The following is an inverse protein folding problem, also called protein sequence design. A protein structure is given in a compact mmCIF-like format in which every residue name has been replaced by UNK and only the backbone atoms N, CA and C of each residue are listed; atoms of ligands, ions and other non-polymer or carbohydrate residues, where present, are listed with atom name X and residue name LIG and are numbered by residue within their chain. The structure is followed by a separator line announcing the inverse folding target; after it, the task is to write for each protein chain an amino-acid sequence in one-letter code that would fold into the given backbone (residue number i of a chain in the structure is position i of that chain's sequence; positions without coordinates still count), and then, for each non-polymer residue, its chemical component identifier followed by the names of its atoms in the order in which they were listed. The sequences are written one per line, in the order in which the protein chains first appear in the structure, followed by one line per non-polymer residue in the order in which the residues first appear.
data_IF_215904171704
#
_entry.id   IF_215904171704
#
_cell.length_a   1.000
_cell.length_b   1.000
_cell.length_c   1.000
_cell.angle_alpha   90.00
_cell.angle_beta   90.00
_cell.angle_gamma   90.00
#
_symmetry.space_group_name_H-M   'P 1'
#
loop_
_entity.id
_entity.type
_entity.pdbx_description
1 polymer ?
#
# COMPACT_ATOMS: atom_id res chain seq x y z
N UNK A 1 -27.19 1.19 5.59
CA UNK A 1 -26.04 -0.23 4.98
C UNK A 1 -24.52 0.57 5.72
N UNK A 2 -24.66 0.18 7.17
CA UNK A 2 -23.94 -0.04 8.56
C UNK A 2 -23.95 -0.96 9.55
N UNK A 3 -25.22 -1.88 8.92
CA UNK A 3 -25.67 -2.97 9.84
C UNK A 3 -25.00 -4.68 9.13
N UNK A 4 -24.20 -4.56 8.16
CA UNK A 4 -24.01 -5.70 7.67
C UNK A 4 -22.57 -6.20 7.93
N UNK A 5 -21.75 -5.56 8.63
CA UNK A 5 -20.82 -6.07 8.89
C UNK A 5 -20.84 -6.34 10.86
N UNK A 6 -21.88 -6.00 11.47
CA UNK A 6 -21.56 -6.46 12.86
C UNK A 6 -22.19 -7.80 13.19
N UNK A 7 -23.11 -7.98 12.13
CA UNK A 7 -23.58 -9.08 12.37
C UNK A 7 -23.18 -10.24 11.46
N UNK A 8 -22.00 -10.61 10.20
CA UNK A 8 -21.49 -11.48 10.07
C UNK A 8 -20.44 -12.00 11.14
N UNK A 9 -19.49 -11.58 12.25
CA UNK A 9 -18.64 -12.01 12.83
C UNK A 9 -19.84 -12.76 14.31
N UNK A 10 -20.63 -12.51 14.47
CA UNK A 10 -21.57 -13.30 15.96
C UNK A 10 -22.08 -14.29 14.96
N UNK A 11 -22.15 -14.60 13.68
CA UNK A 11 -22.97 -15.70 13.21
C UNK A 11 -22.31 -17.07 13.01
N UNK A 12 -20.78 -17.33 13.52
CA UNK A 12 -19.90 -18.16 13.26
C UNK A 12 -20.02 -19.11 14.84
N UNK A 13 -20.05 -18.25 15.35
CA UNK A 13 -20.38 -18.68 16.85
C UNK A 13 -21.67 -19.04 17.62
N UNK A 14 -22.82 -18.99 17.31
CA UNK A 14 -23.55 -19.87 18.17
C UNK A 14 -24.14 -21.61 17.37
N UNK A 15 -24.08 -22.10 18.19
CA UNK A 15 -24.47 -23.54 18.56
C UNK A 15 -25.56 -23.50 19.16
N UNK A 16 -26.27 -23.51 18.16
CA UNK A 16 -27.91 -24.12 18.60
C UNK A 16 -28.92 -24.38 17.15
N UNK A 17 -28.82 -25.57 17.05
CA UNK A 17 -30.49 -26.44 16.84
C UNK A 17 -31.13 -25.39 15.16
N UNK A 18 -30.97 -25.67 14.22
CA UNK A 18 -32.32 -25.46 13.27
C UNK A 18 -31.64 -26.58 11.99
N UNK A 19 -33.15 -27.51 11.80
CA UNK A 19 -33.09 -29.10 11.00
C UNK A 19 -33.36 -27.92 9.52
N UNK A 20 -33.09 -29.39 8.69
CA UNK A 20 -32.81 -29.30 7.74
C UNK A 20 -33.71 -28.89 6.63
N UNK A 21 -34.28 -27.98 5.41
CA UNK A 21 -35.69 -28.16 4.33
C UNK A 21 -34.26 -28.67 2.76
N UNK A 22 -35.12 -29.47 2.09
CA UNK A 22 -34.75 -30.05 1.10
C UNK A 22 -34.17 -29.12 -0.44
N UNK A 23 -32.58 -29.70 -0.83
CA UNK A 23 -32.28 -29.38 -2.07
C UNK A 23 -33.18 -29.95 -3.49
N UNK A 24 -33.59 -28.71 -4.00
CA UNK A 24 -33.87 -29.54 -5.35
C UNK A 24 -33.09 -28.83 -6.62
N UNK A 25 -32.71 -29.88 -7.27
CA UNK A 25 -31.52 -29.61 -8.24
C UNK A 25 -32.22 -28.99 -9.38
N UNK A 26 -31.44 -28.04 -10.12
CA UNK A 26 -31.47 -27.90 -11.34
C UNK A 26 -30.06 -27.74 -12.20
N UNK A 27 -30.27 -28.72 -13.66
CA UNK A 27 -28.91 -28.86 -13.60
C UNK A 27 -28.72 -27.82 -14.86
N UNK A 28 -27.18 -27.64 -14.99
CA UNK A 28 -25.97 -26.65 -16.18
C UNK A 28 -25.79 -27.50 -16.53
N UNK A 29 -26.30 -28.28 -17.90
CA UNK A 29 -25.39 -28.39 -19.34
C UNK A 29 -24.83 -27.26 -20.09
N UNK A 30 -23.53 -27.47 -19.79
CA UNK A 30 -22.96 -26.74 -20.90
C UNK A 30 -21.67 -27.33 -20.91
N UNK A 31 -21.22 -27.87 -22.15
CA UNK A 31 -20.73 -29.08 -23.19
C UNK A 31 -19.77 -28.15 -23.69
N UNK A 32 -18.07 -28.12 -23.35
CA UNK A 32 -17.04 -27.99 -24.28
C UNK A 32 -16.88 -29.02 -24.85
N UNK A 33 -16.14 -28.70 -26.40
CA UNK A 33 -16.07 -30.07 -27.39
C UNK A 33 -14.64 -30.89 -26.83
N UNK A 34 -14.80 -32.18 -27.65
CA UNK A 34 -14.02 -33.68 -26.73
C UNK A 34 -12.67 -33.30 -27.69
N UNK A 35 -11.49 -32.96 -27.05
CA UNK A 35 -9.72 -33.26 -27.59
C UNK A 35 -9.84 -34.77 -27.82
N UNK A 36 -10.06 -35.59 -28.86
CA UNK A 36 -9.69 -37.13 -28.93
C UNK A 36 -7.86 -37.34 -28.96
N UNK A 37 -7.33 -37.99 -28.08
CA UNK A 37 -6.39 -38.75 -28.48
C UNK A 37 -6.37 -40.08 -27.94
N UNK A 38 -7.18 -41.23 -28.43
CA UNK A 38 -6.68 -42.35 -28.24
C UNK A 38 -5.04 -42.62 -28.45
N UNK A 39 -4.33 -43.40 -26.95
CA UNK A 39 -3.56 -44.29 -27.36
C UNK A 39 -3.55 -45.68 -26.39
N UNK A 40 -3.69 -46.77 -26.40
CA UNK A 40 -3.65 -47.55 -25.06
C UNK A 40 -2.30 -47.72 -25.83
N UNK A 41 -1.45 -48.08 -24.77
CA UNK A 41 -0.46 -49.08 -24.68
C UNK A 41 0.07 -49.73 -23.46
N UNK A 42 -0.55 -51.09 -23.63
CA UNK A 42 -0.27 -52.22 -22.57
C UNK A 42 1.52 -52.24 -22.02
N UNK A 43 1.07 -52.77 -21.03
CA UNK A 43 2.47 -52.56 -20.17
C UNK A 43 3.32 -54.26 -21.07
N UNK A 44 4.85 -53.62 -20.66
CA UNK A 44 5.85 -55.10 -20.60
C UNK A 44 7.18 -54.27 -20.34
N UNK A 45 7.48 -55.02 -19.36
CA UNK A 45 8.40 -54.68 -18.78
C UNK A 45 9.88 -55.09 -19.84
N UNK A 46 10.96 -54.31 -19.70
CA UNK A 46 12.43 -54.78 -20.13
C UNK A 46 12.94 -53.51 -19.81
N UNK A 47 14.21 -53.94 -19.03
CA UNK A 47 15.26 -53.67 -18.23
C UNK A 47 16.09 -53.14 -19.43
N UNK A 48 16.47 -51.66 -19.39
CA UNK A 48 17.84 -50.79 -20.27
C UNK A 48 18.11 -49.70 -19.77
N UNK A 49 19.38 -50.12 -18.74
CA UNK A 49 20.34 -49.19 -18.59
C UNK A 49 20.78 -48.13 -20.15
N UNK A 50 20.05 -46.89 -19.72
CA UNK A 50 20.49 -45.88 -21.01
C UNK A 50 20.28 -44.37 -20.17
N UNK A 51 22.01 -43.87 -19.98
CA UNK A 51 22.14 -42.69 -19.95
C UNK A 51 21.31 -41.47 -20.10
N UNK A 52 20.53 -40.65 -19.18
CA UNK A 52 19.73 -39.17 -20.33
C UNK A 52 20.37 -38.48 -19.68
N UNK A 53 21.02 -37.71 -20.35
CA UNK A 53 21.93 -36.05 -19.74
C UNK A 53 20.66 -35.36 -19.91
N UNK A 54 20.34 -34.80 -18.99
CA UNK A 54 19.22 -33.36 -18.46
C UNK A 54 19.87 -32.40 -20.04
N UNK A 55 18.65 -31.87 -20.34
CA UNK A 55 18.75 -31.01 -21.15
C UNK A 55 19.48 -29.70 -20.52
N UNK A 56 20.64 -29.17 -20.59
CA UNK A 56 20.74 -27.69 -19.69
C UNK A 56 19.74 -26.67 -19.96
N UNK A 57 19.04 -26.11 -18.93
CA UNK A 57 18.23 -24.73 -19.25
C UNK A 57 19.07 -23.57 -19.27
N UNK A 58 19.17 -22.96 -19.91
CA UNK A 58 19.83 -21.72 -20.31
C UNK A 58 19.10 -21.14 -19.14
N UNK A 59 19.95 -20.66 -18.45
CA UNK A 59 19.73 -19.32 -17.49
C UNK A 59 19.69 -17.95 -18.34
N UNK A 60 18.58 -17.41 -18.22
CA UNK A 60 18.74 -16.16 -19.11
C UNK A 60 19.68 -15.08 -18.39
N UNK A 61 20.60 -14.66 -19.11
CA UNK A 61 21.07 -13.72 -18.42
C UNK A 61 21.27 -12.81 -17.33
N UNK A 62 21.94 -12.84 -16.11
CA UNK A 62 21.76 -11.72 -15.35
C UNK A 62 21.29 -10.10 -15.66
N UNK A 63 19.92 -9.83 -16.06
CA UNK A 63 19.32 -8.40 -16.36
C UNK A 63 20.22 -7.62 -14.94
N UNK A 64 21.29 -6.83 -15.85
CA UNK A 64 21.59 -5.84 -14.93
C UNK A 64 20.67 -4.71 -15.11
N UNK A 65 19.85 -4.69 -13.91
CA UNK A 65 19.22 -3.40 -13.89
C UNK A 65 19.68 -2.50 -13.46
N UNK A 66 19.35 -1.45 -14.37
CA UNK A 66 20.12 0.16 -13.79
C UNK A 66 19.73 -0.23 -13.00
N UNK A 67 20.75 0.40 -11.71
CA UNK A 67 20.28 0.62 -9.75
C UNK A 67 20.80 1.94 -9.96
N UNK A 68 20.01 3.03 -9.47
CA UNK A 68 21.08 4.13 -8.94
C UNK A 68 20.88 4.10 -7.52
N UNK A 69 21.89 4.95 -7.43
CA UNK A 69 22.75 5.30 -5.96
C UNK A 69 21.74 5.49 -4.97
N UNK A 70 20.16 5.08 -4.57
CA UNK A 70 19.69 4.85 -3.76
C UNK A 70 19.69 4.26 -2.76
N UNK A 71 19.99 4.72 -1.20
CA UNK A 71 19.97 4.47 -0.04
C UNK A 71 19.20 4.49 1.03
N UNK A 72 19.40 4.11 2.60
CA UNK A 72 18.67 4.16 3.49
C UNK A 72 18.35 5.75 3.44
N UNK A 73 19.64 6.70 3.80
CA UNK A 73 19.61 8.00 4.03
C UNK A 73 18.66 8.86 3.29
N UNK A 74 19.04 8.33 1.85
CA UNK A 74 17.77 9.11 1.02
C UNK A 74 16.49 9.21 1.43
N UNK A 75 16.26 8.80 2.48
CA UNK A 75 14.38 7.93 2.34
C UNK A 75 13.62 9.10 3.82
N UNK A 76 12.79 9.66 3.09
CA UNK A 76 11.85 10.43 4.67
C UNK A 76 10.57 9.92 4.77
N UNK A 77 10.58 9.08 6.02
CA UNK A 77 9.33 8.67 6.82
C UNK A 77 8.32 9.37 7.01
N UNK A 78 7.32 9.58 6.24
CA UNK A 78 5.86 9.83 6.90
C UNK A 78 4.91 9.31 7.45
N UNK A 79 5.05 9.19 8.65
CA UNK A 79 3.90 8.14 9.33
C UNK A 79 2.23 8.97 9.61
N UNK A 80 1.60 8.68 8.88
CA UNK A 80 0.20 8.65 9.49
C UNK A 80 -0.33 8.27 11.06
N UNK A 81 -0.65 8.44 11.91
CA UNK A 81 -1.17 8.35 12.93
C UNK A 81 -2.17 9.37 13.92
N UNK A 82 -3.45 8.47 14.53
CA UNK A 82 -4.19 9.26 15.37
C UNK A 82 -3.80 9.03 17.24
N UNK A 83 -3.72 10.22 17.88
CA UNK A 83 -3.09 10.86 19.05
C UNK A 83 -4.18 9.36 20.07
N UNK A 84 -5.34 8.84 19.66
CA UNK A 84 -6.48 8.16 20.46
C UNK A 84 -5.95 6.67 20.22
N UNK A 85 -5.06 6.35 19.10
CA UNK A 85 -4.50 4.99 19.09
C UNK A 85 -3.18 5.08 19.35
N UNK A 86 -2.40 6.03 19.64
CA UNK A 86 -0.97 5.95 19.27
C UNK A 86 -0.15 4.98 20.76
N UNK A 87 -0.62 4.74 21.97
CA UNK A 87 -0.31 4.12 22.80
C UNK A 87 -0.21 2.54 22.09
N UNK A 88 -1.38 2.05 21.41
CA UNK A 88 -0.72 0.69 20.88
C UNK A 88 -0.37 0.56 19.42
N UNK A 89 -0.27 1.66 18.49
CA UNK A 89 0.04 1.35 17.19
C UNK A 89 1.34 2.00 17.12
N UNK A 90 2.04 2.37 17.95
CA UNK A 90 3.05 2.86 17.80
C UNK A 90 4.30 1.52 18.09
N UNK A 91 3.32 0.40 18.66
CA UNK A 91 3.90 -0.51 18.90
C UNK A 91 4.54 -1.26 17.22
N UNK A 92 3.61 -1.15 16.55
CA UNK A 92 3.68 -1.41 15.38
C UNK A 92 4.90 -1.11 14.33
N UNK A 93 5.05 0.30 14.50
CA UNK A 93 6.23 1.09 14.16
C UNK A 93 7.69 0.97 14.67
N UNK A 94 7.87 0.50 15.87
CA UNK A 94 8.66 0.11 16.83
C UNK A 94 9.22 -1.51 15.90
N UNK A 95 8.45 -1.88 15.43
CA UNK A 95 9.52 -3.79 14.83
C UNK A 95 10.28 -3.42 13.47
N UNK A 96 10.21 -1.57 13.02
CA UNK A 96 10.74 -1.73 12.00
C UNK A 96 11.76 -0.61 11.77
N UNK A 97 11.43 0.21 12.94
CA UNK A 97 12.07 1.36 12.81
C UNK A 97 13.63 1.19 13.34
N UNK A 98 14.63 2.05 12.86
CA UNK A 98 15.86 2.18 13.19
C UNK A 98 16.47 2.92 13.28
N UNK A 99 16.44 3.39 14.94
CA UNK A 99 16.69 5.09 15.38
C UNK A 99 18.01 5.33 15.06
N UNK A 100 18.55 6.63 14.80
CA UNK A 100 19.67 7.13 13.44
C UNK A 100 19.79 6.34 12.11
N UNK A 101 18.98 5.27 11.94
CA UNK A 101 19.36 4.84 10.56
C UNK A 101 17.87 5.64 10.07
N UNK A 102 17.07 4.96 10.39
CA UNK A 102 16.12 5.70 9.08
C UNK A 102 15.50 7.25 9.87
N UNK A 103 14.80 8.26 8.67
CA UNK A 103 14.50 9.50 8.84
C UNK A 103 13.48 9.65 8.80
N UNK A 104 12.33 10.27 9.56
CA UNK A 104 11.20 10.81 9.69
C UNK A 104 10.11 11.36 10.78
N UNK A 105 9.09 11.23 10.55
CA UNK A 105 8.33 12.20 11.46
C UNK A 105 7.08 10.93 11.60
N UNK A 106 6.21 10.82 12.90
CA UNK A 106 4.91 10.70 13.06
C UNK A 106 4.00 11.68 12.93
N UNK A 107 3.14 11.92 12.13
CA UNK A 107 2.17 13.34 12.56
C UNK A 107 1.27 12.63 12.80
N UNK A 108 0.15 12.90 14.08
CA UNK A 108 -0.21 13.08 14.70
C UNK A 108 -1.62 14.08 14.49
N UNK A 109 -3.06 13.86 15.07
CA UNK A 109 -3.80 14.87 14.80
C UNK A 109 -4.14 16.05 16.80
N UNK A 110 -3.02 15.20 17.53
CA UNK A 110 -2.91 15.97 18.88
C UNK A 110 -1.43 15.92 19.63
N UNK A 111 -1.02 16.93 20.61
CA UNK A 111 0.27 15.97 21.07
C UNK A 111 -0.52 14.87 21.72
N UNK A 112 0.86 14.02 22.39
CA UNK A 112 0.76 12.88 23.30
C UNK A 112 2.09 12.93 23.70
N UNK A 113 1.85 12.16 25.15
CA UNK A 113 3.35 12.03 26.06
C UNK A 113 4.09 10.77 25.42
N UNK A 114 5.71 11.02 25.02
CA UNK A 114 6.59 10.52 24.72
C UNK A 114 7.38 10.24 25.38
N UNK A 115 7.53 8.75 25.83
CA UNK A 115 7.90 7.69 26.95
C UNK A 115 9.62 8.20 26.60
N UNK A 116 10.81 8.15 27.66
CA UNK A 116 12.00 8.59 27.23
C UNK A 116 12.72 6.85 26.96
N UNK A 117 13.48 7.08 25.69
CA UNK A 117 13.90 6.24 25.23
C UNK A 117 13.34 5.26 24.44
N UNK A 118 12.09 5.30 24.62
CA UNK A 118 11.39 4.72 23.19
C UNK A 118 12.26 5.10 21.71
N UNK A 119 12.10 4.00 21.24
CA UNK A 119 12.85 3.60 19.54
C UNK A 119 12.05 4.10 18.58
N UNK A 120 11.54 5.25 18.65
CA UNK A 120 10.58 5.84 17.66
C UNK A 120 11.01 6.72 17.05
N UNK A 121 10.25 7.50 15.98
CA UNK A 121 10.62 8.58 15.43
C UNK A 121 10.45 9.67 15.82
N UNK A 122 10.53 11.00 15.60
CA UNK A 122 10.32 12.03 16.13
C UNK A 122 8.80 12.59 15.79
N UNK A 123 7.70 12.75 16.57
CA UNK A 123 6.68 13.05 16.63
C UNK A 123 6.34 14.51 16.46
N UNK A 124 5.27 14.53 15.15
CA UNK A 124 4.62 16.17 15.48
C UNK A 124 3.37 15.92 15.38
N UNK A 125 2.97 17.35 15.63
CA UNK A 125 1.09 17.44 15.32
C UNK A 125 1.14 18.08 13.71
N UNK A 126 0.16 17.48 13.15
CA UNK A 126 -0.18 18.38 11.90
C UNK A 126 -1.11 19.57 11.73
N UNK A 127 0.04 20.50 10.97
CA UNK A 127 -0.90 21.72 10.73
C UNK A 127 -2.67 21.94 10.76
N UNK A 128 -3.45 22.43 11.45
CA UNK A 128 -4.71 22.67 11.37
C UNK A 128 -5.50 23.19 9.61
N UNK A 129 -6.38 21.84 9.73
CA UNK A 129 -7.08 21.72 8.14
C UNK A 129 -8.23 22.23 8.53
N UNK A 130 -8.68 23.06 8.90
CA UNK A 130 -9.96 23.79 9.82
C UNK A 130 -10.26 24.76 8.00
N UNK A 131 -9.70 25.22 7.64
CA UNK A 131 -10.06 25.89 6.15
C UNK A 131 -10.50 25.11 5.01
N UNK A 132 -10.52 23.48 5.16
CA UNK A 132 -10.83 23.04 3.60
C UNK A 132 -12.44 22.43 4.55
N UNK A 133 -13.19 22.57 3.71
CA UNK A 133 -14.66 21.92 3.88
C UNK A 133 -14.02 19.92 3.61
N UNK A 134 -15.25 18.92 4.32
CA UNK A 134 -15.10 17.96 4.26
C UNK A 134 -16.69 17.85 3.53
N UNK A 135 -17.01 17.00 2.76
CA UNK A 135 -18.27 16.97 1.99
C UNK A 135 -19.14 15.37 2.03
N UNK A 136 -17.83 14.62 2.38
CA UNK A 136 -17.94 12.72 2.07
C UNK A 136 -18.70 12.60 3.57
N UNK A 137 -19.99 11.90 3.65
CA UNK A 137 -20.55 11.69 5.05
C UNK A 137 -20.30 10.32 5.48
N UNK A 138 -19.60 9.71 4.65
CA UNK A 138 -19.02 8.33 5.54
C UNK A 138 -17.55 8.13 6.07
N UNK A 139 -16.60 9.17 5.01
CA UNK A 139 -15.02 8.94 5.87
C UNK A 139 -14.98 10.00 7.10
N UNK A 140 -13.87 9.99 7.39
CA UNK A 140 -13.06 11.03 8.36
C UNK A 140 -12.66 12.39 8.28
N UNK A 141 -13.12 13.16 8.67
CA UNK A 141 -12.12 14.29 8.25
C UNK A 141 -10.88 14.25 8.80
N UNK A 142 -10.53 13.46 9.35
CA UNK A 142 -8.96 13.24 9.18
C UNK A 142 -8.24 12.92 8.25
N UNK A 143 -9.17 12.77 7.60
CA UNK A 143 -8.31 12.28 5.90
C UNK A 143 -7.84 13.39 5.23
N UNK A 144 -8.19 15.08 5.55
CA UNK A 144 -7.95 15.95 5.26
C UNK A 144 -6.19 16.46 5.64
N UNK A 145 -5.93 15.75 7.05
CA UNK A 145 -4.34 16.19 7.63
C UNK A 145 -3.85 15.07 7.20
N UNK A 146 -4.04 13.76 7.37
CA UNK A 146 -2.93 12.56 6.69
C UNK A 146 -2.84 12.92 4.81
N UNK A 147 -3.72 13.14 4.25
CA UNK A 147 -3.36 13.91 2.60
C UNK A 147 -2.08 14.75 2.65
N UNK A 148 -1.85 15.43 3.57
CA UNK A 148 -1.10 16.63 3.96
C UNK A 148 0.39 15.84 4.35
N UNK A 149 0.51 14.66 5.17
CA UNK A 149 1.78 14.05 5.81
C UNK A 149 3.34 14.43 4.63
N UNK A 150 3.08 14.03 3.63
CA UNK A 150 4.04 14.52 2.70
C UNK A 150 4.49 15.84 2.48
N UNK A 151 3.58 16.59 2.10
CA UNK A 151 4.26 18.03 1.96
C UNK A 151 4.59 18.49 3.66
N UNK A 152 3.84 18.16 4.53
CA UNK A 152 4.15 18.33 6.21
C UNK A 152 5.83 17.93 6.66
N UNK A 153 6.07 16.63 5.51
CA UNK A 153 7.46 15.84 5.91
C UNK A 153 8.24 17.06 4.87
N UNK A 154 7.80 17.01 3.55
CA UNK A 154 8.91 17.84 3.36
C UNK A 154 9.19 19.53 3.72
N UNK A 155 8.11 20.20 3.76
CA UNK A 155 8.65 21.17 4.73
C UNK A 155 9.37 21.45 6.10
N UNK A 156 10.08 20.19 6.88
CA UNK A 156 10.95 20.32 7.29
C UNK A 156 12.21 20.31 7.00
N UNK A 157 12.41 20.42 5.55
CA UNK A 157 13.99 20.87 5.58
C UNK A 157 14.80 20.08 5.16
N UNK A 158 14.63 18.59 5.38
CA UNK A 158 15.31 17.68 5.88
C UNK A 158 16.48 17.65 4.40
N UNK A 159 17.91 17.51 4.71
CA UNK A 159 18.73 17.46 3.40
C UNK A 159 19.07 16.22 3.28
N UNK A 160 19.19 16.49 1.73
CA UNK A 160 19.96 14.86 1.17
C UNK A 160 18.92 13.85 1.07
N UNK A 161 17.67 14.00 0.56
CA UNK A 161 16.43 12.91 0.87
C UNK A 161 15.99 13.52 -1.37
N UNK A 162 16.03 12.06 -1.47
CA UNK A 162 15.29 11.63 -2.81
C UNK A 162 13.65 11.42 -2.81
N UNK A 163 13.38 10.23 -1.48
CA UNK A 163 12.11 9.72 -1.84
C UNK A 163 11.56 10.48 -0.39
N UNK A 164 10.13 10.56 -0.28
CA UNK A 164 9.22 10.28 0.61
C UNK A 164 8.20 9.25 0.75
N UNK A 165 8.47 8.57 1.67
CA UNK A 165 7.49 7.24 1.93
C UNK A 165 6.36 7.68 2.90
N UNK A 166 5.11 7.48 2.97
CA UNK A 166 3.72 7.63 3.55
C UNK A 166 4.10 6.59 3.70
N UNK A 167 3.04 6.26 5.10
CA UNK A 167 2.42 4.90 5.58
C UNK A 167 1.84 5.36 6.97
N UNK A 168 0.53 4.07 7.33
CA UNK A 168 -0.40 4.64 8.55
C UNK A 168 0.48 4.18 9.39
N UNK A 169 0.19 4.34 10.90
CA UNK A 169 0.69 3.65 11.91
C UNK A 169 0.68 2.32 12.24
N UNK A 170 -0.11 1.62 11.04
CA UNK A 170 0.29 -0.16 10.81
C UNK A 170 0.66 -0.43 9.93
N UNK A 171 1.28 0.20 9.22
CA UNK A 171 2.07 -0.27 8.04
C UNK A 171 3.51 -0.63 8.40
N UNK A 172 4.19 -1.54 7.60
CA UNK A 172 5.12 -2.26 8.41
C UNK A 172 6.09 -2.13 6.73
N UNK A 173 7.41 -1.58 7.15
CA UNK A 173 8.22 -1.72 6.30
C UNK A 173 9.64 -2.67 6.38
N UNK A 174 9.76 -3.47 5.44
CA UNK A 174 10.76 -4.05 5.03
C UNK A 174 12.24 -3.04 4.64
N UNK A 175 12.65 -2.38 4.96
CA UNK A 175 13.51 -1.28 4.58
C UNK A 175 14.26 -1.40 3.74
N UNK A 176 14.99 -2.70 4.15
CA UNK A 176 15.74 -3.23 2.66
C UNK A 176 15.49 -3.36 1.61
N UNK A 177 14.13 -3.85 1.55
CA UNK A 177 13.31 -3.81 -0.05
C UNK A 177 12.92 -2.65 -0.37
N UNK A 178 12.23 -1.85 0.52
CA UNK A 178 12.02 -0.76 -0.02
C UNK A 178 12.89 0.16 -0.78
N UNK A 179 14.59 0.47 -0.25
CA UNK A 179 15.37 1.13 -0.45
C UNK A 179 15.78 0.17 -1.86
N UNK A 180 15.65 -1.25 -2.06
CA UNK A 180 16.01 -1.79 -3.11
C UNK A 180 14.93 -1.62 -3.94
N UNK A 181 13.92 -1.46 -3.83
CA UNK A 181 12.37 -1.18 -4.90
C UNK A 181 13.08 0.17 -5.47
N UNK A 182 12.96 1.21 -4.67
CA UNK A 182 13.47 2.53 -5.05
C UNK A 182 14.77 3.56 -6.10
N UNK A 183 15.84 2.04 -5.55
CA UNK A 183 16.65 2.09 -6.48
C UNK A 183 16.72 1.82 -7.99
N UNK A 184 15.79 1.18 -8.41
CA UNK A 184 15.04 1.41 -9.64
C UNK A 184 15.23 2.07 -10.24
N UNK A 185 14.72 3.51 -9.96
CA UNK A 185 13.91 4.19 -9.98
C UNK A 185 15.00 6.00 -10.25
N UNK A 186 15.58 6.72 -11.11
CA UNK A 186 15.45 7.98 -11.39
C UNK A 186 15.07 9.29 -10.19
N UNK A 187 15.15 9.10 -9.42
CA UNK A 187 14.93 9.91 -8.09
C UNK A 187 14.46 11.55 -8.45
N UNK A 188 15.37 11.82 -9.96
CA UNK A 188 15.10 13.12 -10.67
C UNK A 188 14.32 13.23 -11.28
N UNK A 189 13.40 12.41 -11.59
CA UNK A 189 12.20 12.20 -12.37
C UNK A 189 10.62 12.24 -11.29
N UNK A 190 9.38 12.45 -11.92
CA UNK A 190 8.64 12.68 -10.66
C UNK A 190 7.79 11.12 -11.11
N UNK A 191 7.82 10.73 -10.09
CA UNK A 191 7.01 8.86 -9.48
C UNK A 191 6.47 9.11 -8.27
N UNK A 192 5.15 8.79 -8.70
CA UNK A 192 4.06 8.13 -7.49
C UNK A 192 4.05 6.30 -7.60
N UNK A 193 4.72 5.92 -6.51
CA UNK A 193 5.04 4.70 -6.47
C UNK A 193 4.20 3.99 -5.33
N UNK A 194 3.58 2.99 -5.74
CA UNK A 194 2.82 2.00 -4.98
C UNK A 194 1.95 1.02 -5.12
N UNK A 195 0.54 0.78 -4.76
CA UNK A 195 0.10 -0.22 -5.21
C UNK A 195 -1.70 -0.56 -5.10
N UNK A 196 -1.97 -0.61 -6.20
CA UNK A 196 -3.63 -1.02 -5.88
C UNK A 196 -4.03 -1.54 -4.63
N UNK A 197 -5.24 -1.68 -4.27
CA UNK A 197 -5.33 -2.41 -3.45
C UNK A 197 -5.97 -4.06 -3.61
N UNK A 198 -5.55 -4.79 -2.56
CA UNK A 198 -5.56 -6.31 -2.99
C UNK A 198 -7.13 -6.81 -3.33
N UNK A 199 -8.22 -5.45 -2.46
CA UNK A 199 -9.34 -6.01 -2.45
C UNK A 199 -10.22 -5.44 -3.75
N UNK A 200 -11.01 -6.34 -4.62
CA UNK A 200 -11.35 -6.05 -6.22
C UNK A 200 -12.84 -4.98 -5.92
N UNK A 201 -13.34 -5.28 -4.91
CA UNK A 201 -14.09 -4.18 -4.75
C UNK A 201 -13.76 -2.52 -4.11
N UNK A 202 -12.60 -2.59 -3.15
CA UNK A 202 -12.13 -1.59 -3.00
C UNK A 202 -11.72 -0.58 -3.93
N UNK A 203 -10.80 -1.47 -5.15
CA UNK A 203 -10.99 -0.58 -6.33
C UNK A 203 -11.87 -0.33 -7.20
N UNK A 204 -12.54 -0.85 -7.44
CA UNK A 204 -14.35 -0.45 -7.91
C UNK A 204 -14.55 0.68 -7.54
N UNK A 205 -14.77 1.10 -6.20
CA UNK A 205 -15.75 2.00 -5.36
C UNK A 205 -14.14 3.11 -5.52
N UNK A 206 -13.26 3.17 -5.72
CA UNK A 206 -12.27 4.25 -5.98
C UNK A 206 -11.32 4.47 -6.84
N UNK A 207 -10.16 3.59 -6.94
CA UNK A 207 -8.92 3.68 -8.05
C UNK A 207 -8.58 2.17 -8.29
N UNK A 208 -8.42 1.89 -9.63
CA UNK A 208 -7.24 1.19 -9.57
C UNK A 208 -5.60 1.79 -10.13
N UNK A 209 -5.71 3.05 -10.05
CA UNK A 209 -4.75 3.87 -10.35
C UNK A 209 -4.58 4.71 -9.17
N UNK A 210 -4.79 4.30 -7.98
CA UNK A 210 -4.25 5.14 -6.74
C UNK A 210 -3.52 4.17 -6.00
N UNK A 211 -2.23 4.66 -4.95
CA UNK A 211 -1.72 4.31 -4.12
C UNK A 211 -2.37 4.17 -3.25
N UNK A 212 -2.67 2.66 -2.18
CA UNK A 212 -3.41 2.94 -0.93
C UNK A 212 -2.49 3.36 -0.28
N UNK A 213 -3.16 3.94 0.86
CA UNK A 213 -2.52 4.43 2.21
C UNK A 213 -2.15 3.58 3.50
N UNK A 214 -2.66 1.93 3.48
CA UNK A 214 -2.61 1.51 4.13
C UNK A 214 -1.33 0.44 3.81
N UNK A 215 -0.72 0.56 2.55
CA UNK A 215 0.12 -0.20 2.08
C UNK A 215 1.12 0.39 1.76
N UNK A 216 1.08 1.45 2.18
CA UNK A 216 2.17 2.97 1.61
C UNK A 216 2.53 2.94 0.76
N UNK A 217 3.26 4.17 0.19
CA UNK A 217 3.67 4.65 -1.17
C UNK A 217 5.01 5.80 -0.92
N UNK A 218 5.45 5.68 -2.23
CA UNK A 218 6.83 6.52 -1.84
C UNK A 218 6.73 8.17 -3.63
N UNK A 219 6.89 8.85 -3.18
CA UNK A 219 7.08 10.00 -4.04
C UNK A 219 8.18 10.91 -3.89
N UNK A 220 9.02 10.80 -5.27
CA UNK A 220 9.67 11.05 -5.79
C UNK A 220 10.19 12.90 -5.04
N UNK A 221 11.36 13.37 -4.32
CA UNK A 221 11.31 14.73 -3.78
C UNK A 221 11.25 15.57 -5.35
N UNK A 222 10.96 15.36 -6.36
CA UNK A 222 10.78 16.59 -7.38
C UNK A 222 9.07 16.72 -7.56
N UNK A 223 8.17 15.71 -7.35
CA UNK A 223 6.90 15.46 -7.51
C UNK A 223 6.70 16.04 -5.99
N UNK A 224 7.18 15.83 -4.66
CA UNK A 224 6.75 16.37 -3.14
C UNK A 224 6.74 17.79 -3.89
N UNK A 225 8.00 18.14 -4.28
CA UNK A 225 7.44 19.83 -4.10
C UNK A 225 6.44 20.31 -5.18
N UNK A 226 6.33 20.23 -6.22
CA UNK A 226 5.18 19.83 -7.11
C UNK A 226 3.85 19.85 -5.96
N UNK A 227 3.88 18.85 -5.66
CA UNK A 227 2.53 18.15 -4.65
C UNK A 227 2.06 19.80 -3.61
N UNK A 228 3.38 19.94 -2.86
CA UNK A 228 3.63 21.12 -1.88
C UNK A 228 2.99 22.73 -2.47
N UNK A 229 3.54 22.65 -3.72
CA UNK A 229 2.64 24.24 -4.26
C UNK A 229 1.30 24.12 -4.75
N UNK A 230 0.42 23.11 -4.73
CA UNK A 230 -0.92 22.82 -5.40
C UNK A 230 -1.96 22.18 -4.63
N UNK A 231 -1.22 21.45 -3.13
CA UNK A 231 -1.99 20.41 -2.63
C UNK A 231 -3.14 21.37 -2.01
N UNK A 232 -3.36 22.09 -1.38
CA UNK A 232 -4.25 23.18 -0.50
C UNK A 232 -5.61 23.30 -1.44
N UNK A 233 -4.83 23.83 -2.92
CA UNK A 233 -6.10 23.55 -4.06
C UNK A 233 -6.49 23.07 -4.39
N UNK A 234 -5.86 21.90 -4.57
CA UNK A 234 -6.57 20.39 -5.13
C UNK A 234 -7.62 20.03 -3.75
N UNK A 235 -6.73 19.93 -2.35
CA UNK A 235 -7.99 19.50 -1.16
C UNK A 235 -9.25 20.66 -1.79
N UNK A 236 -9.31 21.69 -1.90
CA UNK A 236 -10.41 22.55 -2.07
C UNK A 236 -11.31 22.04 -3.16
N UNK A 237 -10.51 21.85 -4.55
CA UNK A 237 -11.48 21.52 -5.36
C UNK A 237 -12.23 19.67 -5.14
N UNK A 238 -11.25 19.06 -4.28
CA UNK A 238 -12.55 18.07 -4.03
C UNK A 238 -12.71 17.86 -2.49
N UNK A 239 -13.61 18.15 -2.24
CA UNK A 239 -14.30 18.28 -0.73
C UNK A 239 -14.71 17.06 -0.21
N UNK A 240 -15.46 16.39 -1.43
CA UNK A 240 -16.45 14.99 -1.46
C UNK A 240 -15.44 13.48 -1.27
N UNK A 241 -14.71 14.00 -1.79
CA UNK A 241 -13.33 12.46 -1.76
C UNK A 241 -13.52 11.86 -0.31
N UNK A 242 -13.40 10.37 -0.16
CA UNK A 242 -13.46 9.40 1.19
C UNK A 242 -12.29 10.07 1.94
N UNK A 243 -10.99 9.56 1.29
CA UNK A 243 -10.05 9.66 2.17
C UNK A 243 -8.83 9.77 1.86
N UNK A 244 -7.66 9.81 2.34
CA UNK A 244 -6.37 10.66 1.74
C UNK A 244 -5.98 10.00 0.74
N UNK A 245 -5.88 8.89 0.48
CA UNK A 245 -5.24 7.94 -0.45
C UNK A 245 -6.27 8.47 -2.21
N UNK A 246 -7.44 8.69 -2.04
CA UNK A 246 -8.42 8.92 -2.87
C UNK A 246 -8.14 11.12 -3.56
N UNK A 247 -7.60 11.64 -2.50
CA UNK A 247 -7.23 12.91 -2.62
C UNK A 247 -6.00 13.18 -3.10
N UNK A 248 -5.04 12.15 -2.97
CA UNK A 248 -3.56 12.39 -3.44
C UNK A 248 -3.79 11.68 -4.49
N UNK A 249 -4.41 10.61 -4.91
CA UNK A 249 -4.30 10.34 -6.42
C UNK A 249 -5.45 11.47 -7.28
N UNK A 250 -6.23 11.91 -6.42
CA UNK A 250 -6.66 13.13 -7.56
C UNK A 250 -5.57 14.58 -7.73
N UNK A 251 -4.49 14.70 -6.82
CA UNK A 251 -3.60 15.41 -6.97
C UNK A 251 -2.99 15.01 -7.80
N UNK A 252 -2.07 13.84 -8.08
CA UNK A 252 -1.36 13.22 -9.11
C UNK A 252 -1.88 13.36 -10.02
N UNK A 253 -3.28 12.79 -10.48
CA UNK A 253 -3.58 13.18 -11.85
C UNK A 253 -3.85 14.69 -12.26
N UNK A 254 -4.38 15.44 -11.44
CA UNK A 254 -3.70 17.01 -11.89
C UNK A 254 -2.76 17.48 -12.05
N UNK A 255 -1.07 16.46 -11.48
CA UNK A 255 -0.31 17.09 -12.02
C UNK A 255 0.56 16.26 -12.99
N UNK A 256 -0.40 14.99 -13.59
CA UNK A 256 -0.70 14.16 -14.94
C UNK A 256 0.35 13.65 -14.41
N UNK A 257 0.35 12.42 -13.26
CA UNK A 257 2.05 11.39 -12.75
C UNK A 257 0.71 10.18 -12.77
N UNK A 258 0.75 9.46 -12.94
CA UNK A 258 0.74 8.15 -12.95
C UNK A 258 1.02 6.91 -11.96
N UNK A 259 0.37 6.19 -11.29
CA UNK A 259 0.40 5.50 -10.64
C UNK A 259 1.94 4.41 -11.01
N UNK A 260 2.87 4.36 -10.63
CA UNK A 260 3.96 3.44 -11.14
C UNK A 260 3.82 2.46 -9.97
N UNK A 261 3.40 1.24 -10.60
CA UNK A 261 2.85 -0.01 -9.85
C UNK A 261 4.06 -0.93 -9.10
N UNK A 262 4.10 -1.09 -8.25
CA UNK A 262 5.39 -2.01 -7.45
C UNK A 262 4.49 -2.91 -6.76
N UNK A 263 4.77 -4.41 -6.97
CA UNK A 263 3.94 -5.22 -6.04
C UNK A 263 3.94 -5.30 -4.80
N UNK A 264 5.14 -5.25 -4.42
CA UNK A 264 5.44 -5.22 -2.59
C UNK A 264 4.98 -4.04 -1.84
N UNK A 265 4.08 -3.34 -2.41
CA UNK A 265 3.14 -2.35 -1.72
C UNK A 265 1.76 -3.34 -1.73
N UNK A 266 1.58 -3.76 0.24
CA UNK A 266 -0.11 -4.42 0.22
C UNK A 266 -0.72 -3.46 1.23
N UNK A 267 -1.58 -3.71 1.04
CA UNK A 267 -2.90 -3.40 1.68
C UNK A 267 -3.59 -4.27 2.90
#
# INVERSE_FOLDING_TARGET
MTLLYISYSNLLFSKKDRKSPDITIVPNKTEAPPFNHSSNTTSSHVQNSADQKRPNLVEPPPRRYLRYDTNLKHIAFGIASSSNLWEIRKEYIKTWWRPKETRGVVWLDKKVVAKKGERLPEIRVSEDTSQFKYLNKVGSRSALRITRVVSETLKLGMKDIRWFVMGDDDTIFVVENLVRVLSKYDHTQYYYIGSASESHIQNILFSYSMAYGGGGFAISYPLAKELSKMQDKCIHRYPALYGSDDRIQACMAELGVPLTRELGFHQ
#
